data_IF_532144050983
#
_entry.id   IF_532144050983
#
_cell.length_a   1.000
_cell.length_b   1.000
_cell.length_c   1.000
_cell.angle_alpha   90.00
_cell.angle_beta   90.00
_cell.angle_gamma   90.00
#
_symmetry.space_group_name_H-M   'P 1'
#
loop_
_entity.id
_entity.type
_entity.pdbx_description
1 polymer ?
#
# COMPACT_ATOMS: atom_id res chain seq x y z
N UNK A 1 -12.71 35.23 -32.34
CA UNK A 1 -13.45 34.23 -33.32
C UNK A 1 -14.08 33.33 -32.93
N UNK A 2 -15.06 33.26 -33.82
CA UNK A 2 -15.80 31.70 -33.29
C UNK A 2 -15.07 30.63 -33.03
N UNK A 3 -15.36 29.98 -32.44
CA UNK A 3 -14.70 28.72 -31.90
C UNK A 3 -15.75 27.72 -31.54
N UNK A 4 -15.09 26.45 -31.91
CA UNK A 4 -15.94 25.28 -31.87
C UNK A 4 -15.43 24.17 -30.57
N UNK A 5 -16.65 23.20 -30.01
CA UNK A 5 -16.60 22.65 -28.93
C UNK A 5 -17.55 21.59 -29.17
N UNK A 6 -17.56 20.39 -28.56
CA UNK A 6 -18.33 19.32 -28.35
C UNK A 6 -19.15 19.57 -26.98
N UNK A 7 -20.29 18.72 -27.78
CA UNK A 7 -21.46 19.20 -25.95
C UNK A 7 -22.49 18.12 -26.44
N UNK A 8 -23.38 17.70 -25.25
CA UNK A 8 -24.09 16.53 -25.36
C UNK A 8 -25.09 16.73 -26.60
N UNK A 9 -25.30 15.94 -27.14
CA UNK A 9 -26.80 15.80 -27.98
C UNK A 9 -27.42 14.52 -27.86
N UNK A 10 -28.49 14.43 -28.23
CA UNK A 10 -29.76 13.89 -28.11
C UNK A 10 -30.53 13.39 -29.40
N UNK A 11 -30.14 13.06 -30.60
CA UNK A 11 -30.53 12.73 -31.41
C UNK A 11 -31.66 11.55 -30.99
N UNK A 12 -32.99 11.77 -32.23
CA UNK A 12 -34.22 10.37 -31.83
C UNK A 12 -33.29 9.45 -32.72
N UNK A 13 -32.46 9.74 -33.32
CA UNK A 13 -31.94 8.34 -34.67
C UNK A 13 -30.79 8.15 -34.56
N UNK A 14 -29.94 7.55 -34.67
CA UNK A 14 -28.81 6.90 -34.31
C UNK A 14 -28.17 6.21 -35.78
N UNK A 15 -28.78 6.81 -36.95
CA UNK A 15 -29.17 5.95 -38.25
C UNK A 15 -29.12 6.48 -39.51
N UNK A 16 -30.49 7.28 -39.21
CA UNK A 16 -31.28 8.47 -40.07
C UNK A 16 -31.36 9.98 -39.57
N UNK A 17 -31.54 11.37 -40.57
CA UNK A 17 -32.34 12.32 -40.11
C UNK A 17 -33.45 12.24 -39.68
N UNK A 18 -33.90 12.41 -38.45
CA UNK A 18 -35.64 12.38 -38.29
C UNK A 18 -35.63 14.15 -37.84
N UNK A 19 -37.02 14.90 -37.87
CA UNK A 19 -37.45 16.21 -37.28
C UNK A 19 -37.08 16.25 -35.43
N UNK A 20 -36.93 15.26 -35.38
CA UNK A 20 -36.45 15.12 -33.85
C UNK A 20 -34.83 15.07 -33.20
N UNK A 21 -34.32 15.61 -34.48
CA UNK A 21 -32.58 15.83 -34.11
C UNK A 21 -32.39 16.96 -33.98
N UNK A 22 -33.11 18.10 -34.67
CA UNK A 22 -32.52 19.37 -34.73
C UNK A 22 -33.16 20.08 -33.50
N UNK A 23 -31.46 20.72 -32.89
CA UNK A 23 -32.05 21.56 -31.53
C UNK A 23 -31.63 20.63 -30.16
N UNK A 24 -31.32 19.47 -30.32
CA UNK A 24 -30.60 18.57 -29.44
C UNK A 24 -29.81 18.65 -29.08
N UNK A 25 -29.04 20.15 -28.87
CA UNK A 25 -27.33 20.23 -28.38
C UNK A 25 -27.79 21.10 -26.51
N UNK A 26 -26.71 20.44 -25.88
CA UNK A 26 -26.44 20.78 -24.83
C UNK A 26 -25.84 22.42 -24.56
N UNK A 27 -25.42 22.69 -23.72
CA UNK A 27 -24.71 24.34 -23.67
C UNK A 27 -23.58 24.14 -22.38
N UNK A 28 -23.22 22.97 -21.73
CA UNK A 28 -22.18 22.76 -21.09
C UNK A 28 -21.06 22.31 -22.40
N UNK A 29 -19.49 22.74 -22.53
CA UNK A 29 -18.75 22.40 -23.49
C UNK A 29 -17.68 21.04 -23.05
N UNK A 30 -17.72 20.05 -23.60
CA UNK A 30 -16.98 18.76 -23.39
C UNK A 30 -15.24 18.95 -23.20
N UNK A 31 -14.60 19.47 -24.14
CA UNK A 31 -14.12 20.25 -24.12
C UNK A 31 -13.13 21.44 -23.52
N UNK A 32 -11.50 21.88 -22.59
CA UNK A 32 -11.45 22.67 -21.97
C UNK A 32 -11.01 23.73 -22.85
N UNK A 33 -10.04 23.34 -24.00
CA UNK A 33 -9.82 23.97 -25.60
C UNK A 33 -10.93 23.98 -26.31
N UNK A 34 -11.01 24.75 -27.05
CA UNK A 34 -12.27 24.93 -28.20
C UNK A 34 -10.84 25.11 -29.48
N UNK A 35 -11.43 24.79 -30.84
CA UNK A 35 -10.76 25.05 -32.02
C UNK A 35 -11.36 26.34 -32.62
N UNK A 36 -10.35 27.14 -32.55
CA UNK A 36 -11.23 28.24 -33.39
C UNK A 36 -11.39 28.32 -34.85
N UNK A 37 -12.08 28.64 -35.44
CA UNK A 37 -12.45 28.62 -36.60
C UNK A 37 -11.57 28.70 -37.70
N UNK A 38 -10.53 29.90 -37.65
CA UNK A 38 -9.42 29.68 -38.54
C UNK A 38 -8.77 28.17 -38.59
N UNK A 39 -8.77 27.81 -37.36
CA UNK A 39 -7.61 26.82 -36.85
C UNK A 39 -8.31 25.00 -37.40
N UNK A 40 -9.16 25.14 -37.35
CA UNK A 40 -10.40 23.96 -38.16
C UNK A 40 -9.51 23.38 -39.04
N UNK A 41 -9.00 22.21 -38.94
CA UNK A 41 -8.74 21.83 -40.17
C UNK A 41 -10.04 21.26 -41.52
N UNK A 42 -10.20 21.23 -42.28
CA UNK A 42 -10.89 20.65 -43.48
C UNK A 42 -9.91 19.98 -44.37
N UNK A 43 -9.19 18.98 -43.65
CA UNK A 43 -8.22 17.90 -44.67
C UNK A 43 -7.57 16.95 -43.85
N UNK A 44 -7.98 17.32 -42.03
CA UNK A 44 -7.65 16.51 -41.50
C UNK A 44 -8.52 15.97 -40.08
N UNK A 45 -8.18 15.39 -39.17
CA UNK A 45 -8.54 15.11 -38.24
C UNK A 45 -8.71 16.20 -37.17
N UNK A 46 -9.53 16.90 -36.54
CA UNK A 46 -9.23 17.88 -35.32
C UNK A 46 -9.99 17.45 -33.99
N UNK A 47 -8.54 17.21 -32.96
CA UNK A 47 -8.57 16.70 -32.17
C UNK A 47 -9.01 17.78 -30.90
N UNK A 48 -10.35 17.14 -30.54
CA UNK A 48 -11.21 17.61 -29.19
C UNK A 48 -10.96 16.77 -27.84
N UNK A 49 -9.85 17.63 -27.13
CA UNK A 49 -9.62 16.80 -26.38
C UNK A 49 -10.61 17.10 -24.56
N UNK A 50 -11.29 15.49 -24.53
CA UNK A 50 -12.53 15.76 -23.67
C UNK A 50 -11.81 15.79 -22.26
N UNK A 51 -12.38 16.91 -21.79
CA UNK A 51 -12.54 17.16 -20.25
C UNK A 51 -13.26 16.47 -19.28
N UNK A 52 -13.67 16.41 -17.90
CA UNK A 52 -13.88 15.11 -17.19
C UNK A 52 -15.46 15.12 -17.61
N UNK A 53 -16.70 16.39 -17.92
CA UNK A 53 -18.14 16.02 -18.65
C UNK A 53 -17.77 14.81 -19.84
N UNK A 54 -17.16 15.64 -20.48
CA UNK A 54 -17.19 15.00 -21.66
C UNK A 54 -16.34 13.63 -22.20
N UNK A 55 -15.47 13.17 -20.85
CA UNK A 55 -15.12 11.59 -20.71
C UNK A 55 -16.24 10.91 -19.77
N UNK A 56 -17.02 12.19 -18.89
CA UNK A 56 -18.58 10.87 -18.28
C UNK A 56 -19.23 10.83 -19.29
N UNK A 57 -19.53 11.47 -20.21
CA UNK A 57 -20.10 11.59 -21.65
C UNK A 57 -20.45 10.66 -22.38
N UNK A 58 -18.85 9.93 -22.48
CA UNK A 58 -19.07 8.44 -23.20
C UNK A 58 -19.44 7.24 -22.59
N UNK A 59 -20.15 6.98 -23.52
CA UNK A 59 -21.26 5.19 -22.97
C UNK A 59 -20.05 4.52 -23.41
N UNK A 60 -20.20 3.14 -22.38
CA UNK A 60 -19.38 2.55 -22.07
C UNK A 60 -20.13 1.17 -23.11
N UNK A 61 -21.38 1.17 -23.21
CA UNK A 61 -22.00 0.19 -23.74
C UNK A 61 -23.44 0.34 -25.02
N UNK A 62 -23.09 1.74 -24.94
CA UNK A 62 -23.90 2.04 -26.55
C UNK A 62 -22.87 2.79 -27.46
N UNK A 63 -23.87 3.59 -28.19
CA UNK A 63 -22.90 5.14 -28.72
C UNK A 63 -23.36 5.85 -28.12
N UNK A 64 -21.95 7.12 -28.28
CA UNK A 64 -21.69 7.95 -27.58
C UNK A 64 -22.23 9.36 -28.31
N UNK A 65 -22.97 10.19 -27.93
CA UNK A 65 -23.78 11.14 -28.30
C UNK A 65 -23.22 12.58 -28.33
N UNK A 66 -22.56 12.97 -29.05
CA UNK A 66 -21.56 14.31 -29.02
C UNK A 66 -22.30 15.07 -30.37
N UNK A 67 -22.48 16.55 -30.21
CA UNK A 67 -22.91 17.05 -31.21
C UNK A 67 -21.31 18.44 -31.31
N UNK A 68 -21.31 18.79 -32.91
CA UNK A 68 -20.21 19.96 -32.83
C UNK A 68 -21.32 21.34 -32.71
N UNK A 69 -20.88 22.58 -31.75
CA UNK A 69 -21.64 23.88 -31.54
C UNK A 69 -20.38 24.66 -32.01
N UNK A 70 -20.92 25.94 -31.90
CA UNK A 70 -20.34 26.83 -32.00
C UNK A 70 -20.37 27.55 -30.21
N UNK A 71 -19.04 28.32 -29.78
CA UNK A 71 -19.26 28.37 -28.63
C UNK A 71 -20.06 29.66 -27.95
N UNK A 72 -19.82 30.76 -28.89
CA UNK A 72 -21.10 31.53 -29.24
C UNK A 72 -22.75 30.96 -29.02
N UNK A 73 -22.81 30.19 -29.88
CA UNK A 73 -24.43 29.49 -29.79
C UNK A 73 -24.55 28.80 -28.82
N UNK A 74 -23.44 28.37 -27.72
CA UNK A 74 -23.81 27.70 -26.66
C UNK A 74 -24.36 28.83 -25.58
N UNK A 75 -23.74 30.05 -25.54
CA UNK A 75 -23.33 30.84 -24.91
C UNK A 75 -24.85 32.18 -24.86
N UNK A 76 -25.52 31.91 -25.58
CA UNK A 76 -26.40 33.03 -26.32
C UNK A 76 -25.50 34.14 -26.62
N UNK A 77 -24.46 34.14 -27.25
CA UNK A 77 -23.63 35.55 -27.06
C UNK A 77 -23.52 35.74 -28.97
N UNK A 78 -23.30 37.09 -29.32
CA UNK A 78 -23.51 37.24 -30.85
C UNK A 78 -21.41 37.12 -30.85
N UNK A 79 -21.07 36.73 -32.02
CA UNK A 79 -19.75 36.52 -32.21
C UNK A 79 -19.51 38.05 -32.50
N UNK A 80 -18.27 38.45 -32.60
CA UNK A 80 -17.32 39.57 -32.23
C UNK A 80 -17.03 39.71 -33.93
N UNK A 81 -17.53 39.21 -34.62
CA UNK A 81 -17.19 39.51 -36.07
C UNK A 81 -18.21 41.05 -36.49
N UNK A 82 -17.38 41.70 -37.42
CA UNK A 82 -18.52 43.18 -38.03
C UNK A 82 -18.27 43.09 -39.61
N UNK A 83 -19.33 42.45 -40.19
CA UNK A 83 -19.73 42.50 -41.88
C UNK A 83 -20.28 41.25 -42.90
N UNK A 84 -20.88 41.52 -43.06
CA UNK A 84 -22.26 40.98 -44.13
C UNK A 84 -21.21 39.63 -44.88
N UNK A 85 -21.06 38.63 -44.01
CA UNK A 85 -20.53 37.65 -44.68
C UNK A 85 -21.83 36.43 -44.93
N UNK A 86 -22.56 36.57 -46.05
CA UNK A 86 -23.73 35.88 -46.29
C UNK A 86 -23.94 34.51 -46.89
N UNK A 87 -22.57 33.51 -46.44
CA UNK A 87 -22.40 31.61 -46.63
C UNK A 87 -21.07 31.58 -46.62
N UNK A 88 -20.76 31.34 -45.08
CA UNK A 88 -19.82 30.48 -44.71
C UNK A 88 -20.31 28.47 -44.73
N UNK A 89 -20.10 27.70 -45.64
CA UNK A 89 -20.26 26.38 -45.36
C UNK A 89 -19.16 26.06 -44.22
N UNK A 90 -19.58 25.20 -43.54
CA UNK A 90 -18.65 24.25 -42.44
C UNK A 90 -18.93 23.18 -43.03
N UNK A 91 -17.81 22.30 -43.73
CA UNK A 91 -18.03 21.25 -44.58
C UNK A 91 -17.32 20.59 -43.13
N UNK A 92 -18.33 19.44 -42.78
CA UNK A 92 -17.91 18.12 -42.29
C UNK A 92 -17.57 17.04 -42.94
N UNK A 93 -17.06 16.25 -42.74
CA UNK A 93 -16.72 14.75 -43.59
C UNK A 93 -17.84 13.62 -42.56
N UNK A 94 -18.70 12.75 -43.40
CA UNK A 94 -19.36 12.24 -42.45
C UNK A 94 -18.51 10.64 -42.14
N UNK A 95 -19.14 9.95 -41.48
CA UNK A 95 -18.12 9.02 -41.30
C UNK A 95 -18.92 7.99 -42.38
N UNK A 96 -20.18 7.81 -43.50
CA UNK A 96 -20.49 7.10 -44.78
C UNK A 96 -19.36 7.46 -45.55
N UNK A 97 -18.50 8.24 -45.84
CA UNK A 97 -17.51 9.23 -46.81
C UNK A 97 -16.29 8.38 -47.39
N UNK A 98 -16.24 6.99 -46.59
CA UNK A 98 -15.09 5.86 -46.37
C UNK A 98 -14.50 5.74 -44.91
N UNK A 99 -13.44 4.35 -45.08
CA UNK A 99 -12.77 4.27 -43.92
C UNK A 99 -11.71 5.14 -43.18
N UNK A 100 -11.08 5.81 -43.94
CA UNK A 100 -10.37 7.53 -43.69
C UNK A 100 -10.62 8.40 -42.89
N UNK A 101 -12.27 8.06 -42.93
CA UNK A 101 -13.30 9.96 -42.25
C UNK A 101 -13.78 9.25 -41.01
N UNK A 102 -13.69 8.37 -40.94
CA UNK A 102 -14.36 8.45 -39.74
C UNK A 102 -13.80 8.66 -38.55
N UNK A 103 -14.99 8.98 -37.54
CA UNK A 103 -14.33 9.67 -36.10
C UNK A 103 -13.63 8.65 -35.72
N UNK A 104 -12.38 8.80 -34.67
CA UNK A 104 -11.95 7.86 -34.08
C UNK A 104 -11.96 8.45 -32.26
N UNK A 105 -12.15 7.43 -31.50
CA UNK A 105 -12.18 7.66 -29.82
C UNK A 105 -10.61 7.66 -29.70
N UNK A 106 -9.68 8.18 -29.35
CA UNK A 106 -8.18 8.29 -28.95
C UNK A 106 -8.51 7.75 -27.45
N UNK A 107 -8.09 6.62 -26.62
CA UNK A 107 -7.69 6.86 -25.31
C UNK A 107 -5.87 6.13 -25.10
N UNK A 108 -5.92 7.28 -24.09
CA UNK A 108 -4.42 7.52 -23.80
C UNK A 108 -4.52 6.88 -22.11
N UNK A 109 -3.98 6.07 -21.41
CA UNK A 109 -4.07 5.36 -20.11
C UNK A 109 -2.58 5.03 -19.87
N UNK A 110 -2.47 4.70 -18.54
CA UNK A 110 -1.21 4.38 -18.90
C UNK A 110 -1.49 3.05 -17.24
N UNK A 111 -0.97 1.53 -17.72
CA UNK A 111 -1.71 0.44 -16.76
C UNK A 111 -1.08 0.62 -15.99
N UNK A 112 -1.95 -0.15 -15.13
CA UNK A 112 -1.34 -0.73 -13.29
C UNK A 112 -0.19 -1.60 -14.15
N UNK A 113 1.09 -1.63 -13.19
CA UNK A 113 1.78 -2.94 -12.88
C UNK A 113 2.15 -3.27 -11.06
N UNK A 114 2.27 -4.55 -11.36
CA UNK A 114 2.84 -4.69 -10.19
C UNK A 114 3.54 -4.15 -9.00
N UNK A 115 3.44 -4.08 -7.68
CA UNK A 115 4.05 -3.53 -7.24
C UNK A 115 6.00 -3.67 -7.17
N UNK A 116 7.06 -2.95 -6.66
CA UNK A 116 8.30 -2.82 -6.34
C UNK A 116 8.84 -2.61 -5.14
N UNK A 117 9.21 -4.18 -4.35
CA UNK A 117 9.11 -3.96 -3.07
C UNK A 117 10.53 -4.26 -2.50
N UNK A 118 11.10 -3.62 -1.68
CA UNK A 118 12.14 -4.69 -0.82
C UNK A 118 12.23 -5.41 0.22
N UNK A 119 12.83 -6.25 0.59
CA UNK A 119 12.43 -6.87 2.13
C UNK A 119 13.99 -6.03 2.82
N UNK A 120 14.11 -6.04 4.20
CA UNK A 120 15.57 -5.75 4.96
C UNK A 120 15.28 -6.91 5.87
N UNK A 121 15.79 -7.10 6.36
CA UNK A 121 16.63 -7.88 7.57
C UNK A 121 15.84 -7.94 8.49
N UNK A 122 15.33 -9.25 9.10
CA UNK A 122 14.28 -9.75 10.24
C UNK A 122 15.08 -9.51 11.37
N UNK A 123 14.37 -8.97 12.04
CA UNK A 123 14.91 -8.74 13.98
C UNK A 123 13.80 -8.91 14.92
N UNK A 124 13.95 -8.62 16.24
CA UNK A 124 12.95 -9.01 17.40
C UNK A 124 12.74 -10.41 17.54
N UNK A 125 13.64 -11.31 16.71
CA UNK A 125 13.86 -13.06 16.60
C UNK A 125 13.81 -13.80 17.80
N UNK A 126 12.68 -14.07 18.36
CA UNK A 126 12.24 -15.19 19.40
C UNK A 126 11.91 -16.93 19.48
N UNK A 127 11.21 -17.35 19.92
CA UNK A 127 11.58 -18.76 19.76
C UNK A 127 10.19 -19.14 18.96
N UNK A 128 9.58 -18.41 19.13
CA UNK A 128 7.90 -18.69 17.60
C UNK A 128 7.56 -16.94 17.18
N UNK A 129 8.05 -16.17 17.35
CA UNK A 129 7.65 -14.94 17.05
C UNK A 129 9.17 -14.35 16.31
N UNK A 130 9.19 -13.38 14.83
CA UNK A 130 9.78 -12.12 14.97
C UNK A 130 9.11 -11.38 13.84
N UNK A 131 10.01 -10.08 13.80
CA UNK A 131 9.35 -8.87 12.95
C UNK A 131 10.56 -9.13 11.63
N UNK A 132 9.40 -8.91 10.17
CA UNK A 132 10.01 -8.50 9.11
C UNK A 132 9.59 -7.16 8.65
N UNK A 133 10.68 -6.73 7.87
CA UNK A 133 11.14 -5.51 7.35
C UNK A 133 10.50 -5.43 5.68
N UNK A 134 9.57 -4.05 5.24
CA UNK A 134 9.72 -4.27 3.89
C UNK A 134 9.51 -2.78 3.18
N UNK A 135 9.45 -2.50 2.42
CA UNK A 135 9.48 -1.25 1.37
C UNK A 135 9.28 -0.88 0.28
N UNK A 136 7.74 -0.54 0.29
CA UNK A 136 6.93 -0.17 -1.45
C UNK A 136 7.61 0.80 -1.52
N UNK A 137 8.79 0.66 -3.10
CA UNK A 137 9.28 1.24 -3.66
C UNK A 137 8.65 2.02 -5.07
N UNK A 138 8.40 1.28 -5.60
CA UNK A 138 7.28 1.53 -6.43
C UNK A 138 5.81 1.32 -6.39
N UNK A 139 4.52 1.89 -6.75
CA UNK A 139 2.98 1.35 -6.63
C UNK A 139 2.88 0.81 -7.68
N UNK A 140 3.58 1.04 -8.88
CA UNK A 140 2.80 0.78 -10.00
C UNK A 140 1.95 1.52 -10.88
N UNK A 141 1.69 2.59 -10.31
CA UNK A 141 0.63 3.55 -10.66
C UNK A 141 -0.26 3.06 -9.53
N UNK A 142 -1.47 2.50 -8.88
CA UNK A 142 -2.01 2.79 -8.46
C UNK A 142 -1.76 2.35 -6.83
N UNK A 143 -2.06 2.31 -5.85
CA UNK A 143 -1.97 2.01 -4.09
C UNK A 143 -2.97 0.67 -4.22
N UNK A 144 -1.41 0.05 -3.23
CA UNK A 144 -1.19 -1.05 -3.27
C UNK A 144 -2.55 -0.98 -1.85
N UNK A 145 -3.60 -2.12 -2.31
CA UNK A 145 -4.55 -3.21 -1.13
C UNK A 145 -4.15 -3.60 0.12
N UNK A 146 -2.61 -4.00 -0.35
CA UNK A 146 -2.44 -5.26 0.70
C UNK A 146 -0.80 -4.93 0.85
N UNK A 147 -0.19 -5.21 1.94
CA UNK A 147 0.98 -5.40 1.97
C UNK A 147 1.15 -6.22 3.17
N UNK A 148 2.77 -6.76 3.23
CA UNK A 148 3.13 -7.25 4.04
C UNK A 148 4.22 -8.17 4.21
N UNK A 149 4.46 -9.50 4.74
CA UNK A 149 5.71 -10.06 5.00
C UNK A 149 5.03 -11.89 4.33
N UNK A 150 5.68 -12.36 3.91
CA UNK A 150 5.60 -14.05 3.70
C UNK A 150 6.74 -14.96 3.94
N UNK A 151 6.37 -16.20 4.63
CA UNK A 151 7.57 -16.89 4.72
C UNK A 151 7.44 -18.25 4.54
N UNK A 152 8.35 -19.27 4.74
CA UNK A 152 8.42 -20.52 4.88
C UNK A 152 9.85 -21.29 5.05
N UNK A 153 10.23 -22.56 5.47
CA UNK A 153 11.36 -23.03 5.52
C UNK A 153 12.32 -23.84 4.08
N UNK A 154 11.15 -23.77 2.92
CA UNK A 154 11.86 -24.36 1.77
C UNK A 154 12.46 -23.08 0.68
N UNK A 155 12.32 -21.91 0.45
CA UNK A 155 12.72 -21.06 -0.03
C UNK A 155 12.01 -20.50 -1.03
N UNK A 156 12.14 -19.64 -1.49
CA UNK A 156 11.09 -18.20 -2.04
C UNK A 156 10.00 -18.59 -1.79
N UNK A 157 9.24 -17.82 -0.24
CA UNK A 157 8.00 -18.05 0.11
C UNK A 157 7.14 -16.64 -0.88
N UNK A 158 6.04 -17.37 -1.10
CA UNK A 158 4.97 -16.52 -1.87
C UNK A 158 3.51 -16.18 -0.66
N UNK A 159 2.72 -15.28 -1.19
CA UNK A 159 1.40 -15.21 -0.06
C UNK A 159 0.21 -16.24 -0.24
N UNK A 160 1.15 -17.63 -0.78
CA UNK A 160 0.12 -18.51 -0.35
C UNK A 160 0.68 -19.54 0.48
N UNK A 161 1.77 -19.24 1.09
CA UNK A 161 2.86 -19.97 2.68
C UNK A 161 1.80 -18.95 3.52
N UNK A 162 3.07 -19.14 4.97
CA UNK A 162 2.32 -18.22 5.98
C UNK A 162 2.89 -16.90 5.58
N UNK A 163 1.91 -16.30 6.18
CA UNK A 163 2.07 -14.76 6.16
C UNK A 163 1.67 -13.62 7.07
N UNK A 164 1.87 -12.57 7.11
CA UNK A 164 1.27 -11.69 8.11
C UNK A 164 0.79 -10.15 6.88
N UNK A 165 -0.45 -9.78 6.78
CA UNK A 165 -1.09 -9.19 5.94
C UNK A 165 -1.46 -7.78 6.49
N UNK A 166 -1.56 -6.82 5.88
CA UNK A 166 -2.52 -5.58 6.22
C UNK A 166 -3.18 -5.45 5.08
N UNK A 167 -4.08 -4.82 5.33
CA UNK A 167 -5.32 -4.04 4.29
C UNK A 167 -5.55 -3.00 4.44
N UNK A 168 -5.40 -2.32 3.54
CA UNK A 168 -5.66 -0.62 3.68
C UNK A 168 -5.19 0.09 1.95
N UNK A 169 -5.20 1.52 2.14
CA UNK A 169 -4.48 1.71 0.98
C UNK A 169 -2.99 2.38 0.97
N UNK A 170 -1.99 2.35 0.46
CA UNK A 170 -0.85 1.98 0.74
C UNK A 170 -0.06 2.81 -0.51
N UNK A 171 0.80 3.63 -0.23
CA UNK A 171 1.77 4.15 -0.83
C UNK A 171 2.80 4.02 -1.46
N UNK A 172 4.16 4.17 -1.65
CA UNK A 172 5.43 4.03 -1.43
C UNK A 172 5.44 4.18 -0.28
N UNK A 173 6.43 3.13 0.50
CA UNK A 173 7.09 3.78 2.23
C UNK A 173 7.26 2.59 2.42
N UNK A 174 7.81 2.28 4.25
CA UNK A 174 8.34 1.51 4.71
C UNK A 174 7.51 0.64 5.51
N UNK A 175 7.27 -0.12 5.57
CA UNK A 175 6.64 -1.26 6.52
C UNK A 175 7.14 -2.55 7.37
N UNK A 176 6.08 -2.76 8.49
CA UNK A 176 7.08 -3.90 9.17
C UNK A 176 5.74 -4.50 9.59
N UNK A 177 6.19 -6.21 9.76
CA UNK A 177 4.92 -7.00 9.74
C UNK A 177 5.32 -8.22 11.08
N UNK A 178 4.96 -8.07 11.68
CA UNK A 178 5.16 -9.35 13.14
C UNK A 178 4.79 -10.81 11.81
N UNK A 179 5.90 -11.71 12.39
CA UNK A 179 5.59 -13.14 12.50
C UNK A 179 5.21 -13.48 13.68
N UNK A 180 4.36 -15.12 13.19
CA UNK A 180 4.27 -15.61 14.71
C UNK A 180 3.71 -17.00 14.18
N UNK A 181 3.70 -17.94 15.06
CA UNK A 181 3.31 -19.31 14.97
C UNK A 181 5.21 -19.93 13.94
N UNK A 182 6.15 -19.21 14.38
CA UNK A 182 7.06 -20.11 13.99
C UNK A 182 7.57 -20.98 15.06
N UNK A 183 8.75 -22.22 14.46
CA UNK A 183 8.90 -23.26 15.11
C UNK A 183 10.23 -22.69 16.11
N UNK A 184 10.67 -23.16 17.10
CA UNK A 184 12.30 -22.94 17.68
C UNK A 184 12.95 -23.96 17.54
N UNK A 185 14.51 -23.47 16.98
CA UNK A 185 15.60 -24.21 16.37
C UNK A 185 15.36 -24.56 14.81
N UNK A 186 14.64 -23.46 13.71
CA UNK A 186 14.43 -23.23 13.12
C UNK A 186 14.86 -22.34 11.77
N UNK A 187 15.34 -22.53 10.61
CA UNK A 187 15.85 -21.71 9.44
C UNK A 187 14.33 -21.48 8.60
N UNK A 188 14.50 -20.02 8.28
CA UNK A 188 13.67 -19.56 7.93
C UNK A 188 13.87 -18.73 6.36
N UNK A 189 13.19 -18.59 5.32
CA UNK A 189 13.40 -17.66 4.20
C UNK A 189 11.61 -16.80 4.34
N UNK A 190 12.19 -15.44 4.18
CA UNK A 190 11.32 -14.32 4.23
C UNK A 190 11.04 -13.38 3.03
N UNK A 191 9.88 -12.89 2.75
CA UNK A 191 9.90 -11.69 1.37
C UNK A 191 8.59 -11.05 1.79
N UNK A 192 9.12 -9.53 1.83
CA UNK A 192 7.67 -8.50 1.98
C UNK A 192 7.50 -8.65 0.99
N UNK A 193 6.01 -8.34 0.90
CA UNK A 193 5.07 -8.38 -0.60
C UNK A 193 4.06 -6.75 -0.37
N UNK A 194 3.45 -6.74 -1.40
CA UNK A 194 2.51 -5.69 -1.67
C UNK A 194 1.34 -5.96 -2.90
N UNK A 195 0.04 -5.78 -3.12
CA UNK A 195 -0.39 -6.24 -3.73
C UNK A 195 -1.57 -5.04 -4.20
N UNK A 196 -1.91 -4.72 -5.45
CA UNK A 196 -2.57 -3.87 -6.36
C UNK A 196 -3.56 -4.45 -7.59
N UNK A 197 -4.24 -3.80 -8.47
CA UNK A 197 -5.35 -4.47 -9.32
C UNK A 197 -4.13 -5.48 -10.42
N UNK A 198 -2.86 -5.07 -10.61
CA UNK A 198 -1.94 -5.90 -11.66
C UNK A 198 -0.80 -7.13 -11.02
N UNK A 199 -1.54 -7.36 -9.96
CA UNK A 199 -0.81 -8.35 -8.99
C UNK A 199 0.00 -7.79 -7.30
N UNK A 200 0.89 -9.24 -7.15
CA UNK A 200 1.88 -9.10 -5.53
C UNK A 200 3.19 -9.03 -6.75
N UNK A 201 3.73 -7.84 -6.21
CA UNK A 201 5.06 -7.20 -6.01
C UNK A 201 5.95 -7.87 -4.88
N UNK A 202 6.90 -9.19 -4.98
CA UNK A 202 7.63 -9.64 -3.81
C UNK A 202 9.40 -8.37 -4.16
N UNK A 203 9.59 -8.45 -3.06
CA UNK A 203 11.16 -7.81 -2.53
C UNK A 203 11.93 -9.30 -2.51
N UNK A 204 13.30 -8.91 -2.37
CA UNK A 204 14.18 -9.94 -2.30
C UNK A 204 14.17 -11.05 -0.96
N UNK A 205 14.75 -12.36 -0.90
CA UNK A 205 14.40 -13.20 0.12
C UNK A 205 15.37 -12.85 0.91
N UNK A 206 15.36 -12.73 2.21
CA UNK A 206 16.42 -12.73 3.60
C UNK A 206 15.86 -14.36 4.17
N UNK A 207 17.05 -14.65 5.44
CA UNK A 207 16.82 -15.34 5.66
C UNK A 207 17.18 -15.29 7.44
N UNK A 208 16.82 -16.10 7.84
CA UNK A 208 17.04 -15.95 9.64
C UNK A 208 16.68 -17.29 10.38
N UNK A 209 17.05 -17.47 11.63
CA UNK A 209 17.10 -18.39 12.19
C UNK A 209 16.31 -18.65 13.71
N UNK A 210 15.61 -18.86 13.88
CA UNK A 210 14.99 -19.48 15.64
C UNK A 210 15.64 -19.75 16.13
N UNK A 211 15.61 -19.29 17.69
CA UNK A 211 16.81 -19.23 19.23
C UNK A 211 15.89 -20.58 18.92
N UNK A 212 16.71 -22.07 19.72
CA UNK A 212 15.78 -23.05 21.04
C UNK A 212 14.93 -23.06 21.64
N UNK A 213 14.04 -23.79 22.07
CA UNK A 213 13.34 -23.44 23.00
C UNK A 213 14.16 -23.73 24.50
N UNK A 214 13.75 -22.91 25.18
CA UNK A 214 14.13 -22.76 26.88
C UNK A 214 13.75 -23.98 27.09
N UNK A 215 13.96 -24.95 27.95
CA UNK A 215 14.02 -26.07 28.60
C UNK A 215 14.35 -25.80 30.18
N UNK A 216 13.34 -25.55 30.87
CA UNK A 216 13.24 -24.92 32.24
C UNK A 216 13.80 -26.66 32.66
N UNK A 217 14.91 -26.52 33.14
CA UNK A 217 15.37 -27.84 34.09
C UNK A 217 14.89 -27.34 35.88
N UNK A 218 13.46 -28.02 36.33
CA UNK A 218 13.09 -28.68 37.91
C UNK A 218 14.93 -29.08 38.17
N UNK A 219 15.40 -28.59 38.99
CA UNK A 219 16.43 -28.93 39.57
C UNK A 219 15.56 -29.43 41.17
N UNK A 220 15.19 -30.76 41.49
CA UNK A 220 14.70 -31.35 42.70
C UNK A 220 15.85 -31.29 43.89
N UNK A 221 15.84 -30.37 44.65
CA UNK A 221 16.69 -30.57 45.67
C UNK A 221 16.43 -31.65 46.44
N UNK A 222 17.10 -32.84 46.52
CA UNK A 222 16.84 -33.54 47.86
C UNK A 222 16.91 -33.34 48.91
N UNK A 223 16.43 -33.15 50.00
CA UNK A 223 16.88 -32.89 51.57
C UNK A 223 18.13 -33.78 51.78
N UNK A 224 18.81 -33.17 51.41
CA UNK A 224 20.12 -33.81 51.83
C UNK A 224 22.31 -33.01 51.47
N UNK A 225 21.68 -32.14 51.13
CA UNK A 225 23.07 -31.61 51.40
C UNK A 225 23.48 -30.69 52.68
N UNK A 226 24.40 -32.09 53.15
CA UNK A 226 24.90 -31.60 53.86
C UNK A 226 26.59 -30.69 53.99
N UNK A 227 26.68 -30.01 54.00
CA UNK A 227 27.51 -28.65 54.45
C UNK A 227 28.25 -29.18 55.10
N UNK A 228 29.05 -30.52 55.27
CA UNK A 228 30.05 -30.79 55.98
C UNK A 228 31.54 -29.81 55.28
N UNK A 229 31.31 -28.40 55.76
CA UNK A 229 32.40 -28.03 55.70
C UNK A 229 33.31 -27.66 56.87
N UNK A 230 34.01 -28.66 57.28
CA UNK A 230 34.75 -28.21 58.79
C UNK A 230 35.74 -27.20 59.14
N UNK A 231 35.35 -26.23 59.88
CA UNK A 231 35.68 -25.27 60.10
C UNK A 231 37.02 -25.19 61.42
N UNK A 232 38.30 -25.70 60.47
CA UNK A 232 39.39 -25.67 61.50
C UNK A 232 39.83 -24.42 61.81
N UNK A 233 39.17 -23.79 63.00
CA UNK A 233 39.54 -22.85 64.06
C UNK A 233 41.15 -22.79 64.27
N UNK A 234 41.98 -21.82 64.08
CA UNK A 234 43.19 -22.02 64.72
C UNK A 234 42.34 -20.44 65.70
N UNK A 235 43.06 -20.17 66.67
CA UNK A 235 42.60 -19.14 67.61
C UNK A 235 43.11 -17.61 67.55
N UNK A 236 42.62 -17.54 67.20
CA UNK A 236 42.83 -15.93 66.89
C UNK A 236 41.80 -15.26 68.27
N UNK A 237 42.12 -14.76 69.21
CA UNK A 237 41.81 -14.49 70.47
C UNK A 237 40.70 -13.09 70.02
N UNK A 238 39.95 -12.84 70.04
CA UNK A 238 38.88 -11.97 70.23
C UNK A 238 38.45 -11.75 71.97
N UNK A 239 38.87 -10.59 72.85
CA UNK A 239 38.33 -10.54 73.43
C UNK A 239 36.97 -9.89 73.71
N UNK A 240 35.44 -10.09 74.07
CA UNK A 240 34.13 -9.43 74.09
C UNK A 240 33.57 -9.54 72.35
N UNK A 241 32.48 -10.59 72.54
CA UNK A 241 31.26 -10.22 72.08
C UNK A 241 30.95 -9.18 70.52
N UNK A 242 30.94 -10.45 69.86
CA UNK A 242 30.29 -10.26 68.73
C UNK A 242 31.47 -10.30 67.45
N UNK A 243 30.49 -11.68 66.88
CA UNK A 243 31.68 -12.13 65.17
C UNK A 243 30.82 -11.74 64.44
N UNK A 244 30.95 -10.42 63.97
CA UNK A 244 30.00 -10.30 61.94
C UNK A 244 31.01 -10.52 61.25
N UNK A 245 30.18 -11.49 60.41
CA UNK A 245 30.69 -12.10 58.80
C UNK A 245 29.62 -11.64 57.95
N UNK A 246 30.93 -10.68 57.31
CA UNK A 246 30.09 -9.30 56.38
C UNK A 246 30.17 -10.42 54.94
N UNK A 247 29.27 -11.24 54.33
CA UNK A 247 28.97 -10.90 52.97
C UNK A 247 27.56 -10.21 53.18
N UNK A 248 27.85 -8.65 52.56
CA UNK A 248 27.02 -7.90 52.12
C UNK A 248 25.51 -7.90 52.06
N UNK A 249 24.48 -8.39 52.59
CA UNK A 249 22.79 -8.27 52.44
C UNK A 249 22.30 -6.78 52.59
N UNK A 250 22.49 -5.89 51.64
CA UNK A 250 21.93 -4.19 52.04
C UNK A 250 20.30 -4.75 51.95
N UNK A 251 20.02 -4.70 53.33
CA UNK A 251 18.56 -4.66 53.05
C UNK A 251 18.27 -3.21 54.20
N UNK A 252 17.41 -1.93 53.64
CA UNK A 252 17.25 -0.98 55.00
C UNK A 252 16.18 -1.35 55.02
N UNK A 253 15.06 -0.99 56.57
CA UNK A 253 13.75 -1.68 56.36
C UNK A 253 12.96 -0.56 56.65
N UNK A 254 11.71 -0.94 56.32
CA UNK A 254 10.52 -0.14 57.26
C UNK A 254 9.18 -1.08 56.46
N UNK A 255 8.83 -2.33 57.47
CA UNK A 255 7.29 -2.80 57.67
C UNK A 255 7.27 -3.95 58.72
N UNK A 256 6.75 -3.90 59.91
CA UNK A 256 6.60 -5.34 61.41
C UNK A 256 6.05 -5.84 60.04
N UNK A 257 6.49 -7.23 60.11
CA UNK A 257 5.91 -8.64 59.80
C UNK A 257 4.97 -9.25 61.46
N UNK A 258 3.65 -9.44 60.95
CA UNK A 258 2.50 -9.99 61.46
C UNK A 258 2.57 -10.79 60.74
N UNK A 259 2.65 -12.38 61.12
CA UNK A 259 2.73 -13.66 60.61
C UNK A 259 2.19 -14.07 58.93
N UNK A 260 3.39 -14.62 58.40
CA UNK A 260 2.92 -14.67 57.03
C UNK A 260 4.17 -14.89 55.91
N UNK A 261 4.49 -16.51 56.15
CA UNK A 261 5.39 -16.73 55.03
C UNK A 261 5.11 -16.72 54.05
N UNK A 262 6.09 -16.03 52.92
CA UNK A 262 6.57 -16.57 51.47
C UNK A 262 7.63 -15.93 50.94
N UNK A 263 8.59 -16.87 51.14
CA UNK A 263 9.89 -16.26 50.44
C UNK A 263 9.79 -16.08 49.23
N UNK A 264 9.82 -15.08 48.05
CA UNK A 264 9.66 -15.23 46.40
C UNK A 264 10.63 -14.04 46.30
N UNK A 265 11.75 -14.59 46.31
CA UNK A 265 13.08 -13.58 45.52
C UNK A 265 13.76 -14.98 44.45
N UNK A 266 12.81 -14.84 43.02
CA UNK A 266 13.73 -15.55 42.37
C UNK A 266 15.05 -14.77 41.61
N UNK A 267 15.99 -14.88 42.45
CA UNK A 267 17.71 -14.29 41.72
C UNK A 267 17.98 -15.57 40.95
N UNK A 268 18.28 -14.92 39.38
CA UNK A 268 18.12 -15.07 38.39
C UNK A 268 19.46 -14.52 38.22
N UNK A 269 20.29 -15.50 37.95
CA UNK A 269 22.16 -15.55 37.75
C UNK A 269 22.16 -16.12 36.32
N UNK A 270 22.55 -15.27 35.38
CA UNK A 270 23.13 -15.43 34.03
C UNK A 270 24.14 -16.54 34.07
N UNK A 271 24.21 -17.59 33.39
CA UNK A 271 25.82 -18.28 33.55
C UNK A 271 25.94 -18.50 31.98
N UNK A 272 26.98 -17.55 31.48
CA UNK A 272 27.30 -17.83 30.18
C UNK A 272 27.89 -19.23 30.06
N UNK A 273 28.00 -19.51 29.17
CA UNK A 273 29.35 -21.20 28.80
C UNK A 273 29.05 -21.40 27.11
N UNK A 274 29.44 -20.73 26.27
CA UNK A 274 31.15 -21.15 25.31
C UNK A 274 30.88 -20.08 24.42
#
# INVERSE_FOLDING_TARGET
NPSFNLYSSNPASNIELENGDYDSLGSDGFCDTTIDYNSFSVIGYNDFALNSTGKAAISKISVSKFGLRIVNDATDSPPGWSGEYYGDEFQVYQAEQGSGFKPKLVVTFTPVTAPTVTTQAVDDIDTETATGHGNITDNGGEDCSKRGVCWNTTGNPTVADSKSEETDSFGVGAFTRPMTGLTPEQHYYVKAYAYNSAGDGYGGQVEFDTPPAYTVHEVEVSDGIALTDTLVKTPMLFKSDGLALSDVLVKTPIKTLVDGIAFKDILVKLIDKR
#
